data_IF_481195609705
#
_entry.id   IF_481195609705
#
_cell.length_a   1.000
_cell.length_b   1.000
_cell.length_c   1.000
_cell.angle_alpha   90.00
_cell.angle_beta   90.00
_cell.angle_gamma   90.00
#
_symmetry.space_group_name_H-M   'P 1'
#
loop_
_entity.id
_entity.type
_entity.pdbx_description
1 polymer ?
#
# COMPACT_ATOMS: atom_id res chain seq x y z
N UNK A 1 20.04 20.92 -11.07
CA UNK A 1 19.26 21.21 -9.97
C UNK A 1 20.36 21.46 -9.00
N UNK A 2 20.06 22.54 -8.18
CA UNK A 2 21.45 22.85 -7.24
C UNK A 2 21.27 22.06 -5.77
N UNK A 3 22.73 21.51 -5.91
CA UNK A 3 22.32 20.89 -4.07
C UNK A 3 22.41 20.96 -2.80
N UNK A 4 22.38 23.13 -3.04
CA UNK A 4 21.66 24.21 -1.56
C UNK A 4 20.74 24.85 -2.47
N UNK A 5 19.80 25.45 -1.33
CA UNK A 5 19.01 26.51 -1.76
C UNK A 5 19.15 27.52 -0.61
N UNK A 6 18.64 28.38 -0.65
CA UNK A 6 19.13 29.51 0.41
C UNK A 6 17.81 30.62 0.69
N UNK A 7 16.96 30.91 1.60
CA UNK A 7 15.99 31.83 2.09
C UNK A 7 16.57 32.50 3.21
N UNK A 8 15.87 33.37 3.23
CA UNK A 8 15.30 34.12 4.58
C UNK A 8 15.76 33.65 6.29
N UNK A 9 15.41 32.36 5.95
CA UNK A 9 15.27 30.93 6.90
C UNK A 9 16.33 30.00 7.18
N UNK A 10 17.80 30.23 6.00
CA UNK A 10 18.90 30.07 6.34
C UNK A 10 18.95 28.85 4.90
N UNK A 11 19.88 27.96 5.00
CA UNK A 11 20.54 27.17 4.06
C UNK A 11 19.41 25.51 4.01
N UNK A 12 19.18 25.44 2.61
CA UNK A 12 18.31 24.19 2.82
C UNK A 12 19.09 22.84 1.75
N UNK A 13 19.36 21.81 1.92
CA UNK A 13 20.51 21.16 1.63
C UNK A 13 19.84 19.65 1.26
N UNK A 14 19.62 19.44 0.00
CA UNK A 14 19.12 18.22 -0.63
C UNK A 14 19.49 16.82 -0.32
N UNK A 15 18.53 16.34 0.40
CA UNK A 15 18.60 14.79 0.46
C UNK A 15 18.22 13.92 -0.18
N UNK A 16 17.86 14.10 -1.35
CA UNK A 16 17.40 13.06 -2.48
C UNK A 16 16.74 13.58 -3.55
N UNK A 17 16.26 12.84 -4.36
CA UNK A 17 15.76 13.15 -5.47
C UNK A 17 14.95 11.63 -6.25
N UNK A 18 13.90 11.99 -6.33
CA UNK A 18 12.57 10.75 -6.21
C UNK A 18 12.43 10.64 -8.15
N UNK A 19 11.66 10.04 -8.26
CA UNK A 19 10.63 9.91 -9.75
C UNK A 19 10.09 11.28 -9.65
N UNK A 20 9.77 11.44 -8.75
CA UNK A 20 8.59 12.78 -8.95
C UNK A 20 8.85 14.17 -8.09
N UNK A 21 9.96 13.99 -7.55
CA UNK A 21 10.61 15.15 -6.40
C UNK A 21 11.96 15.29 -6.06
N UNK A 22 12.31 16.34 -6.04
CA UNK A 22 13.56 16.55 -5.17
C UNK A 22 12.87 17.11 -3.88
N UNK A 23 13.86 16.81 -2.91
CA UNK A 23 13.43 17.17 -2.05
C UNK A 23 14.70 17.77 -0.87
N UNK A 24 14.90 18.86 -0.03
CA UNK A 24 15.62 19.22 0.75
C UNK A 24 15.46 19.09 2.01
N UNK A 25 16.11 19.58 3.28
CA UNK A 25 15.53 19.70 4.41
C UNK A 25 16.74 21.27 4.75
N UNK A 26 15.80 21.98 5.86
CA UNK A 26 16.20 22.81 6.07
C UNK A 26 17.46 22.97 7.39
N UNK A 27 18.32 23.94 7.53
CA UNK A 27 19.00 23.97 8.05
C UNK A 27 19.18 23.83 9.42
N UNK A 28 18.12 23.43 10.63
CA UNK A 28 17.34 23.60 11.57
C UNK A 28 17.11 22.11 11.54
N UNK A 29 17.06 21.50 10.50
CA UNK A 29 16.59 20.09 10.70
C UNK A 29 15.10 19.20 11.00
N UNK A 30 14.14 20.57 11.11
CA UNK A 30 13.05 20.56 11.42
C UNK A 30 11.59 20.63 10.16
N UNK A 31 12.47 20.76 9.17
CA UNK A 31 11.53 20.93 7.90
C UNK A 31 11.81 20.53 6.62
N UNK A 32 11.32 19.77 5.79
CA UNK A 32 11.23 19.26 4.42
C UNK A 32 10.89 19.97 3.15
N UNK A 33 11.38 20.07 2.06
CA UNK A 33 11.06 21.41 1.41
C UNK A 33 11.07 20.08 0.03
N UNK A 34 9.76 19.80 -0.58
CA UNK A 34 9.52 18.97 -1.78
C UNK A 34 9.40 19.61 -3.11
N UNK A 35 10.21 19.60 -3.90
CA UNK A 35 9.72 20.51 -5.36
C UNK A 35 9.51 19.37 -6.66
N UNK A 36 8.52 19.39 -6.99
CA UNK A 36 7.52 18.54 -7.75
C UNK A 36 8.89 18.60 -9.17
N UNK A 37 9.15 17.64 -9.90
CA UNK A 37 10.31 17.44 -11.33
C UNK A 37 9.14 18.09 -12.21
N UNK A 38 9.07 19.05 -12.87
CA UNK A 38 8.56 19.98 -14.41
C UNK A 38 7.78 18.84 -15.38
N UNK A 39 8.97 18.12 -15.76
CA UNK A 39 9.40 17.09 -16.61
C UNK A 39 8.83 15.62 -16.65
N UNK A 40 8.12 15.44 -15.82
CA UNK A 40 7.57 14.18 -15.40
C UNK A 40 6.48 14.00 -16.33
N UNK A 41 5.99 12.30 -16.27
CA UNK A 41 4.44 12.54 -17.12
C UNK A 41 3.48 12.96 -16.76
N UNK A 42 2.93 14.01 -17.42
CA UNK A 42 1.83 14.50 -17.46
C UNK A 42 0.20 14.45 -16.55
N UNK A 43 0.28 12.74 -16.72
CA UNK A 43 -0.75 12.08 -15.89
C UNK A 43 -0.16 12.02 -14.28
N UNK A 44 1.09 11.40 -14.48
CA UNK A 44 1.57 11.35 -12.71
C UNK A 44 1.88 12.49 -11.81
N UNK A 45 2.63 13.93 -12.86
CA UNK A 45 2.55 14.93 -12.07
C UNK A 45 1.86 15.67 -11.37
N UNK A 46 0.61 15.36 -12.14
CA UNK A 46 -0.53 15.89 -11.16
C UNK A 46 -1.13 15.41 -9.85
N UNK A 47 -0.27 14.63 -9.93
CA UNK A 47 -0.25 14.08 -8.06
C UNK A 47 0.38 14.67 -6.65
N UNK A 48 1.67 15.25 -7.22
CA UNK A 48 2.66 16.12 -6.62
C UNK A 48 2.74 17.61 -6.96
N UNK A 49 1.76 18.20 -8.14
CA UNK A 49 1.15 19.21 -8.27
C UNK A 49 0.15 19.86 -7.48
N UNK A 50 0.78 21.21 -7.44
CA UNK A 50 -0.42 21.95 -7.26
C UNK A 50 -0.54 22.22 -5.43
N UNK A 51 -1.77 22.40 -4.72
CA UNK A 51 -2.16 22.05 -3.76
C UNK A 51 -2.28 20.90 -2.64
N UNK A 52 -2.83 19.72 -4.27
CA UNK A 52 -3.29 18.58 -3.48
C UNK A 52 -2.53 17.74 -2.77
N UNK A 53 -0.67 17.66 -2.90
CA UNK A 53 -0.01 16.80 -1.58
C UNK A 53 0.05 17.64 -0.41
N UNK A 54 0.03 18.66 -0.60
CA UNK A 54 -0.37 19.62 1.26
C UNK A 54 -1.43 19.55 1.48
N UNK A 55 -2.78 19.53 0.90
CA UNK A 55 -3.85 19.13 1.45
C UNK A 55 -4.39 17.96 2.08
N UNK A 56 -3.41 16.98 0.78
CA UNK A 56 -3.34 15.54 1.33
C UNK A 56 -2.59 15.08 2.78
N UNK A 57 -1.40 15.59 2.51
CA UNK A 57 -0.61 15.87 3.92
C UNK A 57 -0.97 16.16 5.04
N UNK A 58 -2.05 17.22 5.54
CA UNK A 58 -2.36 17.67 6.25
C UNK A 58 -3.72 16.58 6.63
N UNK A 59 -4.30 16.53 5.59
CA UNK A 59 -5.43 15.30 6.00
C UNK A 59 -4.91 14.04 7.03
N UNK A 60 -4.22 13.40 6.22
CA UNK A 60 -3.53 12.27 6.48
C UNK A 60 -2.59 12.29 7.78
N UNK A 61 -1.80 13.47 7.91
CA UNK A 61 -1.02 13.85 9.15
C UNK A 61 -1.20 15.22 10.22
N UNK A 62 -2.86 15.00 10.13
CA UNK A 62 -3.30 16.60 10.63
C UNK A 62 -2.81 16.86 11.67
N UNK A 63 -2.31 15.84 12.99
CA UNK A 63 -2.04 15.70 14.39
C UNK A 63 -0.72 16.54 14.10
N UNK A 64 0.65 16.45 13.37
CA UNK A 64 1.82 16.92 13.37
C UNK A 64 1.64 18.64 12.95
N UNK A 65 2.52 19.37 13.22
CA UNK A 65 3.28 20.60 12.99
C UNK A 65 4.73 21.10 12.96
N UNK A 66 4.84 21.56 11.96
CA UNK A 66 3.91 22.63 11.59
C UNK A 66 3.19 21.88 10.40
N UNK A 67 1.88 22.76 9.57
CA UNK A 67 1.23 21.73 8.96
C UNK A 67 2.25 22.14 7.53
N UNK A 68 1.91 21.16 6.72
CA UNK A 68 2.05 21.60 5.07
C UNK A 68 1.59 22.51 4.26
N UNK A 69 2.93 23.77 3.67
CA UNK A 69 2.00 24.81 3.14
C UNK A 69 2.90 24.72 1.50
N UNK A 70 2.43 25.36 0.83
CA UNK A 70 2.98 26.15 -0.28
C UNK A 70 4.02 26.58 0.18
N UNK A 71 5.52 26.18 -0.73
CA UNK A 71 6.77 27.37 -0.24
C UNK A 71 7.82 27.80 -1.80
N UNK A 72 8.17 28.70 -1.77
CA UNK A 72 9.08 29.37 -2.98
C UNK A 72 10.44 29.68 -2.14
N UNK A 73 11.55 28.96 -2.89
CA UNK A 73 12.96 29.27 -2.59
C UNK A 73 13.39 29.35 -3.98
N UNK A 74 14.21 30.23 -4.40
CA UNK A 74 14.81 30.93 -5.45
C UNK A 74 14.13 30.68 -7.11
N UNK A 75 12.76 30.65 -7.11
CA UNK A 75 11.77 30.59 -7.83
C UNK A 75 11.65 29.21 -7.86
N UNK A 76 12.37 28.06 -7.14
CA UNK A 76 11.40 26.90 -7.15
C UNK A 76 10.38 26.98 -6.32
N UNK A 77 8.89 25.79 -7.29
CA UNK A 77 7.53 26.39 -6.36
C UNK A 77 7.68 24.58 -5.91
N UNK A 78 7.54 24.54 -4.70
CA UNK A 78 7.09 23.73 -4.01
C UNK A 78 6.13 23.43 -2.48
N UNK A 79 6.38 22.44 -1.79
CA UNK A 79 5.73 22.48 -0.42
C UNK A 79 6.85 21.94 0.23
N UNK A 80 6.28 22.59 1.55
CA UNK A 80 7.17 22.41 2.99
C UNK A 80 6.36 21.59 3.90
N UNK A 81 6.73 20.84 4.56
CA UNK A 81 6.09 19.51 5.81
C UNK A 81 7.24 19.53 6.72
N UNK A 82 6.89 18.57 8.18
CA UNK A 82 7.85 18.59 9.21
C UNK A 82 8.59 17.31 8.80
N UNK A 83 9.99 17.79 9.05
CA UNK A 83 10.83 16.70 9.19
C UNK A 83 10.31 15.37 10.24
N UNK A 84 10.51 14.01 9.92
CA UNK A 84 9.86 13.51 10.53
C UNK A 84 11.34 12.39 10.78
N UNK A 85 11.97 12.03 12.00
CA UNK A 85 13.13 11.63 12.22
C UNK A 85 12.24 9.91 13.09
N UNK A 86 12.92 9.09 13.05
CA UNK A 86 12.51 7.98 13.15
C UNK A 86 13.11 6.63 12.81
N UNK A 87 12.99 5.34 12.51
CA UNK A 87 13.08 4.64 11.61
C UNK A 87 12.07 3.72 10.64
N UNK A 88 12.72 2.91 9.68
CA UNK A 88 11.55 2.62 8.60
C UNK A 88 10.53 1.99 9.12
N UNK A 89 9.24 2.02 9.10
CA UNK A 89 8.12 1.44 9.87
C UNK A 89 8.07 -0.14 9.39
N UNK A 90 7.99 -1.30 10.25
CA UNK A 90 7.75 -2.40 10.31
C UNK A 90 5.97 -2.76 9.30
N UNK A 91 6.05 -3.84 8.17
CA UNK A 91 4.82 -4.34 7.84
C UNK A 91 3.91 -4.06 8.40
N UNK A 92 4.03 -4.66 9.72
CA UNK A 92 2.45 -4.37 10.89
C UNK A 92 2.27 -3.09 11.04
N UNK A 93 3.13 -2.52 10.95
CA UNK A 93 2.79 -0.60 11.69
C UNK A 93 2.15 -0.18 10.24
N UNK A 94 3.04 -0.43 8.69
CA UNK A 94 2.10 0.01 7.91
C UNK A 94 0.99 -0.21 7.46
N UNK A 95 0.61 -1.82 7.56
CA UNK A 95 -0.43 -2.22 7.30
C UNK A 95 -1.55 -1.94 8.44
N UNK A 96 -1.31 -1.78 9.61
CA UNK A 96 -2.21 -0.87 10.72
C UNK A 96 -2.46 0.89 10.35
N UNK A 97 -1.34 1.37 9.87
CA UNK A 97 -1.37 2.58 9.40
C UNK A 97 -2.73 2.99 8.38
N UNK A 98 -2.16 2.15 7.07
CA UNK A 98 -3.47 1.90 6.45
C UNK A 98 -4.17 1.87 6.41
N UNK A 99 -4.61 1.39 7.20
CA UNK A 99 -6.30 1.06 7.86
C UNK A 99 -6.34 2.20 8.59
N UNK A 100 -5.78 2.75 9.17
CA UNK A 100 -6.11 4.18 9.75
C UNK A 100 -6.49 5.19 8.70
N UNK A 101 -5.48 5.34 7.88
CA UNK A 101 -5.64 6.38 6.75
C UNK A 101 -7.05 6.07 5.87
N UNK A 102 -7.09 4.88 5.38
CA UNK A 102 -8.43 4.20 5.17
C UNK A 102 -10.03 4.82 5.69
N UNK A 103 -9.78 4.71 7.33
CA UNK A 103 -11.31 5.21 8.22
C UNK A 103 -11.21 6.54 8.21
N UNK A 104 -10.01 7.02 8.35
CA UNK A 104 -9.68 8.59 8.02
C UNK A 104 -10.68 9.02 6.85
N UNK A 105 -9.84 9.05 5.79
CA UNK A 105 -9.90 9.68 4.74
C UNK A 105 -10.60 8.74 3.69
N UNK A 106 -11.08 7.29 3.80
CA UNK A 106 -11.66 6.66 2.61
C UNK A 106 -10.48 6.55 1.75
N UNK A 107 -8.93 7.16 1.66
CA UNK A 107 -7.46 6.56 0.87
C UNK A 107 -6.91 5.75 1.33
N UNK A 108 -6.86 5.25 -0.06
CA UNK A 108 -5.68 3.80 0.10
C UNK A 108 -4.41 4.18 -0.30
N UNK A 109 -3.26 4.10 0.47
CA UNK A 109 -1.87 4.24 -0.18
C UNK A 109 -1.22 3.47 -1.14
N UNK A 110 -1.47 3.12 -2.21
CA UNK A 110 -1.10 2.00 -3.10
C UNK A 110 0.48 2.05 -3.34
N UNK A 111 1.04 2.91 -3.32
CA UNK A 111 2.75 2.54 -3.22
C UNK A 111 3.22 2.15 -1.20
N UNK A 112 2.40 1.80 -0.44
CA UNK A 112 2.94 1.87 0.88
C UNK A 112 4.09 0.92 0.97
N UNK A 113 4.35 0.00 0.07
CA UNK A 113 5.64 -0.99 0.26
C UNK A 113 7.25 -0.41 -0.08
N UNK A 114 6.94 0.89 -0.52
CA UNK A 114 7.83 1.68 -0.82
C UNK A 114 8.61 1.80 0.76
N UNK A 115 9.97 1.13 0.66
CA UNK A 115 11.02 1.43 1.62
C UNK A 115 10.78 3.07 2.38
N UNK A 116 10.71 3.37 3.40
CA UNK A 116 10.83 4.64 3.73
C UNK A 116 9.69 5.41 3.75
N UNK A 117 8.75 4.48 2.91
CA UNK A 117 7.38 5.64 2.83
C UNK A 117 6.43 5.58 4.27
N UNK A 118 6.74 5.17 4.96
CA UNK A 118 6.37 5.23 6.34
C UNK A 118 7.51 5.41 7.44
N UNK A 119 7.37 6.18 8.32
CA UNK A 119 8.37 6.51 9.29
C UNK A 119 8.13 6.25 11.03
N UNK A 120 8.98 5.44 11.59
CA UNK A 120 8.04 5.28 12.96
C UNK A 120 8.68 6.06 14.06
N UNK A 121 7.95 7.05 14.52
CA UNK A 121 8.81 8.05 15.35
C UNK A 121 9.40 7.26 16.49
N UNK A 122 10.50 7.59 17.11
CA UNK A 122 11.30 6.58 18.05
C UNK A 122 11.56 7.80 18.86
N UNK A 123 11.20 9.27 19.27
CA UNK A 123 11.53 9.63 19.99
C UNK A 123 10.44 11.20 20.56
N UNK A 124 10.65 11.89 21.18
CA UNK A 124 10.06 13.00 21.78
C UNK A 124 8.53 12.39 21.87
N UNK A 125 7.24 13.41 21.62
CA UNK A 125 5.87 13.49 22.65
C UNK A 125 4.93 12.60 21.13
N UNK A 126 5.47 12.47 19.80
CA UNK A 126 4.93 11.55 19.03
C UNK A 126 5.68 10.23 19.22
N UNK A 127 6.46 9.54 19.61
CA UNK A 127 7.13 8.19 20.19
C UNK A 127 6.08 7.31 19.85
N UNK A 128 6.22 6.19 19.02
CA UNK A 128 5.46 5.12 18.71
C UNK A 128 4.76 5.23 17.27
N UNK A 129 4.52 6.84 17.23
CA UNK A 129 3.48 6.71 16.06
C UNK A 129 4.44 6.39 14.91
N UNK A 130 3.32 5.83 13.82
CA UNK A 130 3.95 5.84 12.45
C UNK A 130 2.78 6.39 11.68
N UNK A 131 4.21 7.12 10.23
CA UNK A 131 3.71 8.67 10.08
C UNK A 131 3.72 7.87 8.62
N UNK A 132 3.30 8.32 7.61
CA UNK A 132 2.67 8.32 6.10
C UNK A 132 3.59 9.56 5.66
N UNK A 133 4.73 9.24 4.76
CA UNK A 133 5.80 10.32 4.61
C UNK A 133 5.54 10.59 3.10
N UNK A 134 5.26 9.53 2.69
CA UNK A 134 4.98 9.71 0.90
C UNK A 134 3.33 9.48 0.46
N UNK A 135 2.75 10.58 0.31
CA UNK A 135 1.42 10.61 0.24
C UNK A 135 0.80 10.93 -1.02
N UNK A 136 1.72 11.00 -2.39
CA UNK A 136 1.25 11.21 -3.42
C UNK A 136 0.16 10.05 -3.73
N UNK A 137 0.66 9.36 -4.01
CA UNK A 137 -0.46 8.04 -4.14
C UNK A 137 -1.29 7.03 -3.22
N UNK A 138 -2.15 8.59 -2.35
CA UNK A 138 -3.31 8.29 -1.20
C UNK A 138 -4.02 8.49 -1.94
N UNK A 139 -4.89 7.62 -2.76
CA UNK A 139 -5.72 7.60 -3.73
C UNK A 139 -7.30 7.57 -2.99
N UNK A 140 -8.44 8.07 -3.45
CA UNK A 140 -9.77 8.22 -2.94
C UNK A 140 -10.63 7.69 -4.22
N UNK A 141 -10.41 6.05 -4.46
CA UNK A 141 -11.33 5.44 -5.58
C UNK A 141 -12.38 5.35 -5.41
N UNK A 142 -13.40 6.11 -5.42
CA UNK A 142 -15.11 5.83 -4.96
C UNK A 142 -15.69 5.98 -6.39
N UNK A 143 -16.43 5.04 -6.53
CA UNK A 143 -16.69 4.89 -7.78
C UNK A 143 -18.69 5.06 -7.47
N UNK A 144 -18.77 5.48 -6.35
CA UNK A 144 -20.53 5.61 -6.07
C UNK A 144 -20.74 7.36 -6.44
N UNK A 145 -21.67 7.48 -7.33
CA UNK A 145 -22.32 8.78 -7.00
C UNK A 145 -22.86 9.85 -5.46
N UNK A 146 -22.90 9.12 -4.48
CA UNK A 146 -22.96 9.38 -3.24
C UNK A 146 -22.35 9.80 -2.30
N UNK A 147 -20.96 9.31 -2.90
CA UNK A 147 -19.68 10.18 -2.07
C UNK A 147 -18.76 11.18 -2.67
N UNK A 148 -17.78 11.61 -2.12
CA UNK A 148 -16.38 12.95 -3.02
C UNK A 148 -15.81 11.52 -3.88
N UNK A 149 -15.62 12.28 -5.21
CA UNK A 149 -14.74 11.74 -6.27
C UNK A 149 -13.50 12.73 -6.34
N UNK A 150 -12.58 11.91 -6.84
CA UNK A 150 -11.11 12.29 -6.94
C UNK A 150 -11.03 11.62 -8.53
N UNK A 151 -11.54 12.24 -9.19
CA UNK A 151 -11.43 12.67 -10.78
C UNK A 151 -9.65 12.21 -10.93
N UNK A 152 -8.73 13.28 -10.04
CA UNK A 152 -7.29 12.38 -10.60
C UNK A 152 -6.88 11.47 -9.81
N UNK A 153 -7.36 11.11 -8.45
CA UNK A 153 -6.96 9.64 -7.90
C UNK A 153 -7.72 8.63 -9.09
N UNK A 154 -8.60 8.85 -9.67
CA UNK A 154 -8.97 7.26 -10.89
C UNK A 154 -8.27 7.84 -12.04
N UNK A 155 -8.10 8.52 -12.55
CA UNK A 155 -6.94 8.55 -13.42
C UNK A 155 -5.89 8.26 -13.09
N UNK A 156 -5.22 8.35 -12.03
CA UNK A 156 -3.63 8.19 -11.68
C UNK A 156 -4.28 6.56 -11.32
N UNK A 157 -5.00 5.96 -10.81
CA UNK A 157 -5.02 4.59 -10.53
C UNK A 157 -5.31 3.72 -11.94
N UNK A 158 -5.94 4.27 -13.02
CA UNK A 158 -6.42 3.61 -14.57
C UNK A 158 -4.75 3.78 -15.14
N UNK A 159 -4.52 4.36 -14.68
CA UNK A 159 -3.09 4.54 -15.38
C UNK A 159 -1.86 3.44 -14.70
N UNK A 160 -1.83 3.49 -13.41
CA UNK A 160 -0.89 2.60 -12.63
C UNK A 160 -1.30 1.21 -11.97
N UNK A 161 -2.80 1.23 -12.04
CA UNK A 161 -3.21 -0.36 -11.72
C UNK A 161 -1.94 -1.45 -12.44
N UNK A 162 -2.05 -1.49 -13.40
CA UNK A 162 -1.06 -2.37 -14.13
C UNK A 162 0.17 -2.52 -13.05
N UNK A 163 0.64 -1.62 -13.13
CA UNK A 163 2.14 -1.80 -12.80
C UNK A 163 2.16 -2.27 -10.89
N UNK A 164 0.85 -1.33 -10.46
CA UNK A 164 1.02 -2.22 -8.89
C UNK A 164 0.04 -3.37 -8.92
N UNK A 165 -0.37 -4.07 -9.72
CA UNK A 165 -0.81 -5.65 -9.48
C UNK A 165 0.49 -6.07 -9.97
N UNK A 166 1.28 -5.92 -10.90
CA UNK A 166 2.72 -6.47 -11.32
C UNK A 166 3.22 -6.30 -10.10
N UNK A 167 3.26 -5.52 -9.16
CA UNK A 167 4.43 -5.16 -8.03
C UNK A 167 3.49 -5.75 -6.83
N UNK A 168 2.55 -6.39 -6.50
CA UNK A 168 1.64 -6.80 -6.00
C UNK A 168 1.87 -8.75 -6.06
N UNK A 169 3.02 -9.05 -7.10
CA UNK A 169 3.23 -10.61 -7.44
C UNK A 169 4.68 -10.61 -7.37
N UNK A 170 5.47 -9.74 -7.23
CA UNK A 170 6.89 -9.58 -7.32
C UNK A 170 6.90 -9.66 -5.73
N UNK A 171 7.84 -11.38 -5.96
CA UNK A 171 9.08 -12.20 -4.66
C UNK A 171 9.29 -11.44 -3.95
N UNK A 172 9.65 -10.07 -4.01
CA UNK A 172 10.71 -9.44 -3.11
C UNK A 172 9.74 -8.63 -2.09
N UNK A 173 8.54 -7.84 -2.60
CA UNK A 173 7.64 -7.26 -2.33
C UNK A 173 6.65 -8.33 -1.32
N UNK A 174 6.48 -9.25 -1.49
CA UNK A 174 5.65 -10.23 -0.86
C UNK A 174 6.51 -10.52 0.13
N UNK A 175 7.71 -10.68 0.01
CA UNK A 175 8.43 -11.20 1.37
C UNK A 175 8.81 -10.19 2.21
N UNK A 176 9.09 -8.86 2.20
CA UNK A 176 9.19 -7.89 3.18
C UNK A 176 8.03 -7.32 3.37
N UNK A 177 7.10 -7.23 2.60
CA UNK A 177 5.57 -6.84 2.66
C UNK A 177 4.54 -7.53 2.93
N UNK A 178 4.37 -8.35 2.88
CA UNK A 178 3.21 -9.54 3.22
C UNK A 178 1.78 -9.16 3.44
N UNK A 179 1.48 -8.65 4.73
CA UNK A 179 0.66 -7.80 5.44
C UNK A 179 0.31 -6.76 4.67
N UNK A 180 0.88 -5.82 4.53
CA UNK A 180 0.49 -4.71 3.42
C UNK A 180 -0.14 -5.05 2.52
N UNK A 181 0.49 -5.95 1.63
CA UNK A 181 -0.05 -5.89 0.27
C UNK A 181 -1.16 -6.40 0.58
N UNK A 182 -1.73 -7.25 1.54
CA UNK A 182 -2.32 -7.93 2.05
C UNK A 182 -3.82 -6.96 1.94
N UNK A 183 -3.46 -6.05 2.85
CA UNK A 183 -3.96 -5.04 3.76
C UNK A 183 -4.42 -3.86 2.17
N UNK A 184 -3.85 -3.71 1.59
CA UNK A 184 -3.97 -2.64 0.25
C UNK A 184 -4.88 -3.33 -1.03
N UNK A 185 -4.51 -4.92 -0.90
CA UNK A 185 -5.72 -5.71 -1.60
C UNK A 185 -6.95 -5.58 -1.27
N UNK A 186 -7.77 -5.94 0.36
CA UNK A 186 -8.58 -5.85 1.13
C UNK A 186 -9.18 -4.51 1.11
N UNK A 187 -8.49 -3.68 1.16
CA UNK A 187 -9.34 -2.27 1.24
C UNK A 187 -9.53 -2.03 -0.06
N UNK A 188 -9.06 -2.44 -0.99
CA UNK A 188 -9.20 -2.07 -2.90
C UNK A 188 -10.78 -2.63 -3.08
N UNK A 189 -10.70 -4.05 -2.41
CA UNK A 189 -11.82 -4.43 -2.66
C UNK A 189 -13.34 -3.79 -2.05
N UNK A 190 -12.64 -3.63 -0.60
CA UNK A 190 -13.82 -3.23 0.05
C UNK A 190 -14.25 -1.96 -0.71
N UNK A 191 -13.48 -0.81 -1.07
CA UNK A 191 -13.94 0.31 -1.63
C UNK A 191 -14.83 0.65 -2.77
N UNK A 192 -14.63 -1.13 -3.31
CA UNK A 192 -15.46 -0.55 -4.49
C UNK A 192 -16.96 -1.47 -4.30
N UNK A 193 -17.07 -1.65 -3.08
CA UNK A 193 -18.45 -1.59 -2.22
C UNK A 193 -19.40 -0.73 -1.77
N UNK A 194 -18.39 0.39 -1.59
CA UNK A 194 -18.64 2.03 -0.81
C UNK A 194 -19.57 2.04 0.24
N UNK A 195 -19.27 0.66 1.38
CA UNK A 195 -20.00 0.94 1.97
C UNK A 195 -19.28 0.90 3.33
N UNK A 196 -17.76 0.81 3.31
CA UNK A 196 -16.96 0.72 4.26
C UNK A 196 -16.29 1.78 4.85
N UNK A 197 -16.42 2.77 6.08
CA UNK A 197 -15.69 3.62 6.68
C UNK A 197 -14.81 3.25 7.54
N UNK A 198 -14.91 2.07 8.63
CA UNK A 198 -14.26 1.12 9.17
C UNK A 198 -13.77 0.03 8.80
N UNK A 199 -12.14 -0.20 8.59
CA UNK A 199 -11.39 -1.35 8.56
C UNK A 199 -10.75 -2.19 9.59
N UNK A 200 -10.88 -1.56 10.90
CA UNK A 200 -10.31 -1.97 12.08
C UNK A 200 -10.08 -3.63 12.29
N UNK A 201 -11.32 -4.24 11.49
CA UNK A 201 -11.60 -5.41 11.65
C UNK A 201 -10.42 -6.32 10.43
N UNK A 202 -9.55 -5.57 9.90
CA UNK A 202 -8.53 -6.13 9.15
C UNK A 202 -7.65 -6.72 10.16
N UNK A 203 -7.11 -6.16 11.41
CA UNK A 203 -6.02 -6.18 12.50
C UNK A 203 -6.34 -6.76 13.73
N UNK A 204 -8.08 -7.21 13.83
CA UNK A 204 -8.18 -8.34 15.15
C UNK A 204 -7.89 -9.16 15.22
N UNK A 205 -7.68 -9.94 16.23
CA UNK A 205 -7.01 -11.25 16.56
C UNK A 205 -6.99 -12.21 15.54
N UNK A 206 -6.11 -13.73 15.29
CA UNK A 206 -6.51 -14.08 14.44
C UNK A 206 -7.48 -14.36 13.41
N UNK A 207 -9.15 -14.28 13.73
CA UNK A 207 -9.40 -14.27 12.78
C UNK A 207 -10.14 -12.79 11.65
N UNK A 208 -9.00 -11.83 12.34
CA UNK A 208 -9.21 -10.35 11.57
C UNK A 208 -8.00 -10.66 10.36
N UNK A 209 -6.65 -11.64 10.48
CA UNK A 209 -5.63 -11.97 9.63
C UNK A 209 -6.73 -13.12 8.61
N UNK A 210 -7.69 -13.74 8.71
CA UNK A 210 -7.91 -14.33 8.29
C UNK A 210 -9.05 -13.67 6.94
N UNK A 211 -9.55 -12.54 7.47
CA UNK A 211 -10.75 -11.72 6.93
C UNK A 211 -10.11 -11.00 6.26
N UNK A 212 -8.83 -10.29 6.26
CA UNK A 212 -8.26 -9.73 5.64
C UNK A 212 -7.81 -10.33 4.54
N UNK A 213 -7.08 -11.40 4.64
CA UNK A 213 -6.43 -12.17 3.72
C UNK A 213 -7.35 -13.03 2.81
N UNK A 214 -8.94 -13.08 2.86
CA UNK A 214 -10.00 -13.70 2.34
C UNK A 214 -10.42 -12.69 1.32
N UNK A 215 -10.68 -11.63 1.47
CA UNK A 215 -10.59 -9.98 1.17
C UNK A 215 -9.55 -9.67 -0.03
N UNK A 216 -8.50 -10.01 0.43
CA UNK A 216 -7.07 -9.89 -0.70
C UNK A 216 -7.32 -10.79 -1.40
N UNK A 217 -7.98 -12.26 -1.29
CA UNK A 217 -7.96 -13.06 -2.49
C UNK A 217 -9.20 -13.04 -3.79
N UNK A 218 -10.49 -12.81 -3.04
CA UNK A 218 -11.59 -11.83 -3.51
C UNK A 218 -11.31 -11.02 -4.79
N UNK A 219 -10.22 -9.59 -4.46
CA UNK A 219 -9.53 -8.94 -4.85
C UNK A 219 -8.67 -9.85 -5.90
N UNK A 220 -8.40 -10.25 -5.82
CA UNK A 220 -6.89 -11.33 -6.93
C UNK A 220 -8.10 -11.95 -7.90
N UNK A 221 -9.24 -12.96 -7.25
CA UNK A 221 -9.85 -13.45 -7.88
C UNK A 221 -10.43 -12.71 -9.59
N UNK A 222 -11.60 -11.63 -8.60
CA UNK A 222 -11.36 -10.26 -9.55
C UNK A 222 -11.19 -10.31 -10.52
N UNK A 223 -9.51 -9.59 -10.28
CA UNK A 223 -8.59 -9.02 -11.41
C UNK A 223 -8.01 -10.14 -12.16
N UNK A 224 -8.62 -11.38 -12.20
CA UNK A 224 -8.13 -12.28 -13.03
C UNK A 224 -8.64 -12.37 -14.46
N UNK A 225 -8.09 -12.29 -15.22
CA UNK A 225 -8.44 -12.01 -16.91
C UNK A 225 -9.38 -14.02 -17.47
N UNK A 226 -8.66 -14.47 -17.13
CA UNK A 226 -9.18 -15.93 -17.34
C UNK A 226 -9.97 -16.74 -16.02
N UNK A 227 -11.60 -16.48 -15.45
CA UNK A 227 -11.91 -17.01 -14.57
C UNK A 227 -11.78 -18.91 -14.55
N UNK A 228 -11.02 -19.65 -14.29
CA UNK A 228 -11.32 -20.89 -14.34
C UNK A 228 -12.48 -21.45 -13.61
N UNK A 229 -13.40 -22.31 -14.39
CA UNK A 229 -14.50 -23.60 -14.13
C UNK A 229 -13.79 -23.54 -11.76
N UNK A 230 -12.58 -23.84 -11.69
CA UNK A 230 -12.55 -24.30 -10.34
C UNK A 230 -12.43 -22.74 -9.54
N UNK A 231 -12.02 -21.94 -10.23
CA UNK A 231 -12.11 -20.36 -9.40
C UNK A 231 -13.12 -20.01 -9.33
N UNK A 232 -14.89 -20.47 -9.65
CA UNK A 232 -15.85 -20.29 -9.30
C UNK A 232 -16.55 -21.03 -8.13
N UNK A 233 -16.03 -21.68 -7.95
CA UNK A 233 -16.49 -22.12 -6.78
C UNK A 233 -15.68 -22.00 -5.14
N UNK A 234 -14.75 -21.63 -5.68
CA UNK A 234 -14.06 -20.83 -4.96
C UNK A 234 -14.14 -19.25 -4.83
N UNK A 235 -14.78 -18.75 -5.37
CA UNK A 235 -15.22 -17.82 -5.18
C UNK A 235 -16.70 -18.05 -4.27
N UNK A 236 -17.36 -18.66 -4.33
CA UNK A 236 -18.56 -18.97 -3.86
C UNK A 236 -18.13 -19.31 -2.46
N UNK A 237 -17.09 -20.05 -2.14
CA UNK A 237 -16.37 -20.28 -0.74
C UNK A 237 -16.18 -19.14 0.19
N UNK A 238 -15.18 -18.80 -0.86
CA UNK A 238 -14.62 -17.08 0.22
C UNK A 238 -16.03 -16.40 0.01
N UNK A 239 -16.67 -16.17 -0.91
CA UNK A 239 -17.69 -15.04 -0.35
C UNK A 239 -18.55 -15.97 0.85
N UNK A 240 -18.64 -17.01 1.23
CA UNK A 240 -19.90 -17.63 2.19
C UNK A 240 -19.16 -17.34 3.48
N UNK A 241 -17.98 -17.80 3.49
CA UNK A 241 -17.07 -17.04 4.60
C UNK A 241 -17.39 -15.83 4.98
N UNK A 242 -16.52 -14.92 3.97
CA UNK A 242 -16.89 -13.92 4.47
C UNK A 242 -18.31 -13.39 4.93
N UNK A 243 -19.53 -13.67 4.64
CA UNK A 243 -21.06 -13.51 4.81
C UNK A 243 -20.67 -14.31 6.13
N UNK A 244 -20.17 -15.39 6.69
CA UNK A 244 -20.39 -15.82 8.03
C UNK A 244 -19.79 -15.29 9.00
N UNK A 245 -18.39 -15.07 8.51
CA UNK A 245 -17.51 -13.86 9.32
C UNK A 245 -17.87 -12.73 10.07
N UNK A 246 -19.05 -12.07 8.77
CA UNK A 246 -19.30 -10.64 9.30
C UNK A 246 -20.50 -11.20 10.00
N UNK A 247 -21.49 -12.04 9.78
CA UNK A 247 -22.37 -12.15 10.83
C UNK A 247 -21.87 -13.01 12.27
N UNK A 248 -21.13 -13.72 12.16
CA UNK A 248 -20.39 -13.94 13.63
C UNK A 248 -19.94 -13.22 14.27
N UNK A 249 -18.94 -12.11 14.24
CA UNK A 249 -18.45 -11.21 14.75
C UNK A 249 -18.96 -9.82 14.91
N UNK A 250 -20.40 -9.83 15.01
CA UNK A 250 -21.35 -8.82 15.38
C UNK A 250 -20.78 -7.37 14.49
N UNK A 251 -20.37 -7.93 13.43
CA UNK A 251 -20.22 -6.66 12.42
C UNK A 251 -21.42 -5.80 12.06
N UNK A 252 -22.02 -4.88 11.95
CA UNK A 252 -23.34 -4.64 11.81
C UNK A 252 -23.70 -4.42 10.77
N UNK A 253 -24.62 -5.85 10.61
CA UNK A 253 -25.13 -5.95 8.65
C UNK A 253 -25.47 -5.53 7.79
N UNK A 254 -26.05 -3.87 8.85
CA UNK A 254 -27.13 -2.96 7.90
C UNK A 254 -25.81 -1.83 6.68
N UNK A 255 -24.31 -2.75 7.30
CA UNK A 255 -23.18 -2.00 6.35
C UNK A 255 -22.97 -2.72 5.28
N UNK A 256 -23.83 -4.05 5.08
CA UNK A 256 -23.36 -5.08 3.79
C UNK A 256 -24.49 -5.30 2.43
N UNK A 257 -25.73 -4.14 2.54
CA UNK A 257 -26.69 -4.08 1.86
C UNK A 257 -26.41 -4.45 0.53
N UNK A 258 -25.39 -3.87 -0.25
CA UNK A 258 -24.67 -4.14 -1.38
C UNK A 258 -24.25 -5.19 -1.70
N UNK A 259 -23.16 -5.59 -0.92
CA UNK A 259 -22.50 -7.12 -0.56
C UNK A 259 -23.63 -8.05 -1.10
N UNK A 260 -24.42 -8.18 -0.69
CA UNK A 260 -25.71 -9.17 -0.96
C UNK A 260 -26.42 -8.75 -1.97
N UNK A 261 -25.84 -7.62 -2.95
CA UNK A 261 -26.63 -7.22 -4.24
C UNK A 261 -25.67 -7.59 -5.05
N UNK A 262 -24.65 -7.84 -5.41
CA UNK A 262 -22.89 -8.34 -6.14
C UNK A 262 -22.95 -9.67 -5.98
N UNK A 263 -23.66 -10.48 -4.85
CA UNK A 263 -23.95 -12.06 -4.70
C UNK A 263 -25.24 -12.77 -5.47
N UNK A 264 -26.35 -11.27 -5.88
CA UNK A 264 -27.02 -12.34 -6.05
C UNK A 264 -26.93 -12.12 -7.81
N UNK A 265 -26.53 -10.92 -8.30
CA UNK A 265 -26.55 -10.58 -10.20
C UNK A 265 -25.60 -11.60 -10.20
N UNK A 266 -24.81 -12.24 -10.36
CA UNK A 266 -23.99 -13.22 -10.55
C UNK A 266 -24.88 -15.01 -11.06
N UNK A 267 -25.27 -14.85 -10.19
CA UNK A 267 -26.57 -15.89 -10.16
C UNK A 267 -27.45 -15.79 -10.86
N UNK A 268 -28.20 -14.75 -11.29
CA UNK A 268 -29.25 -14.08 -12.17
C UNK A 268 -29.20 -14.21 -13.67
N UNK A 269 -27.78 -13.62 -13.80
CA UNK A 269 -26.82 -13.79 -15.30
C UNK A 269 -27.05 -15.43 -15.80
N UNK A 270 -26.66 -16.40 -14.92
CA UNK A 270 -26.88 -17.78 -15.51
C UNK A 270 -28.13 -18.25 -15.73
N UNK A 271 -29.45 -17.50 -15.05
CA UNK A 271 -30.54 -17.80 -15.59
C UNK A 271 -31.16 -17.57 -17.29
N UNK A 272 -30.33 -15.83 -16.97
CA UNK A 272 -30.53 -15.41 -18.87
C UNK A 272 -29.57 -16.63 -19.66
N UNK A 273 -28.94 -16.72 -19.64
CA UNK A 273 -27.65 -17.26 -20.02
C UNK A 273 -28.31 -19.06 -20.27
N UNK A 274 -28.88 -19.68 -18.85
CA UNK A 274 -29.51 -20.65 -19.54
C UNK A 274 -30.96 -21.09 -20.43
N UNK A 275 -31.52 -19.34 -20.70
CA UNK A 275 -32.31 -19.17 -21.19
C UNK A 275 -32.35 -18.96 -22.84
N UNK A 276 -30.90 -18.23 -23.33
CA UNK A 276 -30.82 -17.89 -24.62
C UNK A 276 -29.98 -19.23 -24.98
N UNK A 277 -29.85 -20.07 -24.54
CA UNK A 277 -29.75 -21.58 -25.16
C UNK A 277 -31.38 -22.29 -25.36
N UNK A 278 -31.92 -21.99 -26.37
CA UNK A 278 -32.40 -22.48 -27.30
C UNK A 278 -31.83 -23.70 -27.47
N UNK A 279 -32.42 -25.06 -28.48
CA UNK A 279 -32.12 -26.23 -28.75
C UNK A 279 -31.71 -25.66 -30.05
N UNK A 280 -31.23 -25.12 -30.31
CA UNK A 280 -30.88 -24.94 -32.29
C UNK A 280 -30.25 -26.27 -32.44
N UNK A 281 -31.81 -26.21 -33.74
CA UNK A 281 -31.60 -27.87 -34.60
C UNK A 281 -30.02 -28.45 -34.85
N UNK A 282 -29.31 -29.68 -34.07
CA UNK A 282 -27.77 -30.33 -35.46
C UNK A 282 -28.02 -30.42 -36.81
N UNK A 283 -27.52 -29.35 -37.05
CA UNK A 283 -27.11 -29.05 -38.52
C UNK A 283 -25.40 -29.57 -38.30
N UNK A 284 -25.87 -30.54 -39.55
CA UNK A 284 -24.56 -31.53 -40.20
C UNK A 284 -23.49 -30.67 -39.72
N UNK A 285 -22.29 -31.23 -38.86
CA UNK A 285 -20.85 -31.29 -39.02
C UNK A 285 -20.37 -31.40 -40.19
N UNK A 286 -19.58 -30.66 -40.68
CA UNK A 286 -18.63 -31.00 -42.14
C UNK A 286 -17.37 -30.74 -41.38
N UNK A 287 -16.64 -31.87 -41.81
CA UNK A 287 -14.87 -32.39 -41.29
C UNK A 287 -14.28 -31.05 -41.55
N UNK A 288 -13.60 -30.69 -40.34
CA UNK A 288 -12.50 -29.93 -39.97
C UNK A 288 -10.76 -30.08 -41.30
N UNK A 289 -10.33 -30.00 -41.68
CA UNK A 289 -9.27 -30.06 -42.29
C UNK A 289 -8.40 -30.21 -41.68
N UNK A 290 -7.52 -31.44 -41.95
CA UNK A 290 -6.11 -31.72 -41.17
C UNK A 290 -5.04 -30.25 -41.04
N UNK A 291 -4.30 -30.50 -39.61
CA UNK A 291 -3.22 -29.22 -39.96
C UNK A 291 -2.08 -29.73 -41.08
N UNK A 292 -2.59 -30.97 -42.00
CA UNK A 292 -1.32 -30.93 -43.15
C UNK A 292 -1.56 -30.16 -44.75
N UNK A 293 -3.38 -29.75 -44.23
CA UNK A 293 -3.97 -29.31 -45.35
C UNK A 293 -3.16 -28.01 -45.60
N UNK A 294 -2.91 -27.41 -44.39
CA UNK A 294 -2.14 -25.72 -43.92
C UNK A 294 -0.80 -25.75 -43.95
N UNK A 295 -0.02 -26.64 -44.64
CA UNK A 295 1.50 -26.30 -44.72
C UNK A 295 1.65 -26.19 -46.14
N UNK A 296 0.98 -26.47 -47.23
CA UNK A 296 1.34 -26.29 -48.55
C UNK A 296 1.60 -24.85 -48.88
N UNK A 297 0.86 -23.97 -48.60
CA UNK A 297 0.38 -22.96 -49.45
C UNK A 297 1.27 -21.06 -49.03
N UNK A 298 2.30 -21.13 -47.95
CA UNK A 298 2.83 -20.15 -47.64
C UNK A 298 4.27 -19.94 -48.07
N UNK A 299 4.15 -18.89 -49.02
CA UNK A 299 5.71 -18.25 -49.42
C UNK A 299 7.00 -18.07 -48.68
N UNK A 300 7.90 -18.42 -48.31
CA UNK A 300 9.66 -18.43 -48.45
C UNK A 300 9.67 -17.36 -48.35
N UNK A 301 9.66 -15.84 -47.06
CA UNK A 301 10.68 -15.05 -47.19
C UNK A 301 11.20 -15.05 -46.38
N UNK A 302 12.57 -15.41 -46.25
CA UNK A 302 13.82 -15.12 -45.20
C UNK A 302 13.95 -13.80 -45.36
N UNK A 303 14.74 -13.06 -44.43
CA UNK A 303 14.97 -11.88 -43.72
C UNK A 303 15.90 -11.83 -42.58
N UNK A 304 17.17 -11.80 -42.29
CA UNK A 304 17.40 -11.71 -41.41
C UNK A 304 17.40 -10.76 -40.60
N UNK A 305 16.92 -10.75 -38.95
CA UNK A 305 16.98 -10.00 -37.56
C UNK A 305 18.55 -10.27 -37.16
N UNK A 306 18.95 -10.06 -36.64
CA UNK A 306 19.97 -10.00 -35.59
C UNK A 306 19.69 -10.02 -34.41
N UNK A 307 20.23 -10.74 -33.57
CA UNK A 307 20.60 -10.67 -32.22
C UNK A 307 20.96 -8.96 -31.55
N UNK A 308 19.28 -8.29 -31.27
CA UNK A 308 19.93 -6.68 -30.72
C UNK A 308 18.03 -6.60 -30.13
N UNK A 309 17.67 -7.33 -29.77
CA UNK A 309 16.24 -6.52 -28.90
C UNK A 309 15.92 -7.41 -27.32
N UNK A 310 16.53 -7.07 -26.46
CA UNK A 310 15.50 -7.24 -24.96
C UNK A 310 16.23 -6.38 -24.00
N UNK A 311 16.01 -5.06 -24.02
CA UNK A 311 16.11 -4.32 -22.36
C UNK A 311 14.79 -3.59 -22.83
N UNK A 312 13.85 -3.93 -22.10
CA UNK A 312 12.53 -3.23 -21.55
C UNK A 312 12.31 -3.30 -19.99
N UNK A 313 12.35 -2.31 -19.09
CA UNK A 313 11.83 -1.47 -18.31
C UNK A 313 11.98 -2.50 -17.01
N UNK A 314 13.13 -2.86 -16.80
CA UNK A 314 13.47 -2.75 -14.96
C UNK A 314 13.71 -1.85 -14.20
N UNK A 315 14.23 -0.53 -14.85
CA UNK A 315 14.68 0.43 -13.74
C UNK A 315 14.05 1.31 -12.93
N UNK A 316 14.48 1.00 -11.58
CA UNK A 316 14.07 2.50 -10.96
C UNK A 316 12.70 2.04 -10.17
N UNK A 317 12.93 0.90 -9.38
CA UNK A 317 13.28 1.15 -7.90
C UNK A 317 14.56 1.45 -7.26
N UNK A 318 14.95 2.10 -7.30
CA UNK A 318 16.04 2.60 -6.61
C UNK A 318 16.10 2.72 -5.16
N UNK A 319 16.41 1.83 -4.60
CA UNK A 319 16.55 2.09 -3.24
C UNK A 319 17.83 2.97 -3.11
N UNK A 320 17.75 3.81 -2.19
CA UNK A 320 18.61 4.50 -1.51
C UNK A 320 18.76 4.54 0.14
N UNK A 321 19.75 3.61 0.17
CA UNK A 321 20.24 2.94 1.34
C UNK A 321 21.21 4.16 1.29
N UNK A 322 20.65 5.46 2.32
CA UNK A 322 21.63 6.39 2.60
C UNK A 322 21.58 6.35 4.30
N UNK A 323 22.41 5.33 5.10
CA UNK A 323 22.55 5.94 6.68
C UNK A 323 23.80 4.48 6.94
N UNK A 324 24.65 4.42 6.97
CA UNK A 324 25.75 3.80 7.51
C UNK A 324 27.14 5.15 7.47
N UNK A 325 27.71 4.99 8.40
CA UNK A 325 29.31 5.90 8.63
C UNK A 325 29.68 7.31 8.70
N UNK A 326 29.01 7.69 9.99
CA UNK A 326 29.85 8.84 9.96
C UNK A 326 30.04 8.68 12.05
N UNK A 327 31.18 7.53 12.28
CA UNK A 327 31.43 7.42 13.99
C UNK A 327 32.71 7.09 13.53
N UNK A 328 34.03 7.54 13.12
CA UNK A 328 35.02 7.07 13.36
C UNK A 328 36.34 7.94 14.17
N UNK A 329 35.86 7.29 15.39
CA UNK A 329 36.69 7.81 16.92
C UNK A 329 37.72 7.02 16.82
N UNK A 330 38.83 7.82 16.78
CA UNK A 330 40.17 6.52 16.59
C UNK A 330 41.42 7.50 17.22
N UNK A 331 41.56 7.58 18.72
CA UNK A 331 42.39 7.53 18.72
C UNK A 331 42.52 8.31 20.62
N UNK A 332 42.21 7.27 21.25
CA UNK A 332 43.06 7.24 23.15
C UNK A 332 43.21 6.07 23.59
N UNK A 333 44.02 5.35 23.72
CA UNK A 333 44.40 3.51 24.25
C UNK A 333 44.33 4.50 25.82
N UNK A 334 43.82 3.72 27.09
CA UNK A 334 44.12 3.90 27.97
C UNK A 334 43.23 2.72 28.67
N UNK A 335 42.86 1.63 28.98
CA UNK A 335 43.91 0.33 29.89
C UNK A 335 42.65 0.73 31.22
N UNK A 336 41.19 0.26 31.60
CA UNK A 336 41.47 -0.12 33.24
C UNK A 336 40.39 -1.06 33.06
N UNK A 337 41.40 -2.42 33.47
CA UNK A 337 40.24 -3.50 33.50
C UNK A 337 39.71 -3.23 35.14
N UNK A 338 38.78 -4.13 34.59
CA UNK A 338 37.62 -4.08 36.25
C UNK A 338 37.16 -5.49 35.62
N UNK A 339 37.40 -6.44 37.39
CA UNK A 339 37.22 -8.21 37.19
C UNK A 339 35.74 -7.91 37.57
N UNK A 340 34.76 -8.50 37.16
CA UNK A 340 33.66 -9.58 37.50
C UNK A 340 34.08 -10.16 37.94
N UNK A 341 33.23 -10.83 39.30
CA UNK A 341 33.32 -12.12 40.22
C UNK A 341 31.61 -12.25 40.27
N UNK A 342 31.59 -13.67 39.65
CA UNK A 342 30.22 -14.23 39.81
C UNK A 342 30.12 -14.50 41.38
N UNK A 343 28.79 -14.35 41.90
CA UNK A 343 28.30 -14.42 43.22
C UNK A 343 26.74 -14.59 42.70
N UNK A 344 26.75 -16.41 42.70
CA UNK A 344 25.19 -16.73 42.85
C UNK A 344 25.00 -16.87 44.30
N UNK A 345 23.77 -16.42 44.93
CA UNK A 345 23.21 -16.80 46.43
C UNK A 345 21.85 -16.81 46.02
N UNK A 346 21.01 -17.95 46.05
CA UNK A 346 19.50 -18.23 46.72
C UNK A 346 19.27 -17.20 47.98
N UNK A 347 18.19 -17.11 47.87
CA UNK A 347 16.75 -16.76 48.92
C UNK A 347 15.59 -17.12 48.01
N UNK A 348 14.94 -18.14 48.96
CA UNK A 348 13.41 -17.89 48.69
C UNK A 348 12.97 -17.54 50.11
N UNK A 349 12.02 -17.37 49.76
CA UNK A 349 11.19 -16.68 51.07
C UNK A 349 9.52 -16.92 50.92
N UNK A 350 9.40 -17.81 51.83
CA UNK A 350 7.77 -18.30 51.85
C UNK A 350 7.17 -17.47 53.12
N UNK A 351 5.73 -16.48 52.40
CA UNK A 351 5.36 -15.71 53.86
C UNK A 351 4.30 -15.93 53.27
N UNK A 352 3.77 -17.24 54.25
CA UNK A 352 2.14 -17.35 54.70
C UNK A 352 1.44 -16.47 55.56
N UNK A 353 0.18 -15.97 55.05
CA UNK A 353 -0.78 -15.16 56.29
C UNK A 353 -1.85 -15.27 56.03
N UNK A 354 -2.66 -15.58 56.89
CA UNK A 354 -3.75 -15.95 56.78
C UNK A 354 -5.17 -15.01 56.76
N UNK A 355 -6.05 -15.45 56.58
CA UNK A 355 -7.39 -14.98 57.43
C UNK A 355 -7.89 -14.11 58.73
N UNK A 356 -8.70 -13.31 58.23
CA UNK A 356 -9.99 -13.38 59.35
C UNK A 356 -10.56 -12.03 59.51
N UNK A 357 -12.00 -12.06 58.84
CA UNK A 357 -12.87 -10.54 59.04
C UNK A 357 -13.45 -10.86 60.34
N UNK A 358 -13.66 -9.80 61.29
CA UNK A 358 -14.71 -10.20 63.00
C UNK A 358 -15.80 -8.78 62.30
N UNK A 359 -16.80 -9.17 62.46
CA UNK A 359 -18.30 -8.25 62.41
C UNK A 359 -18.12 -8.07 64.06
N UNK A 360 -18.39 -6.41 64.46
CA UNK A 360 -19.36 -5.87 65.13
C UNK A 360 -20.29 -4.83 64.93
#
# INVERSE_FOLDING_TARGET
MKDSLTDEKGKWVKIGQGSFNIVYYNQENNLVFKVPIQNTDKKMAKLDQGKRPQELWNLINSNLKPVAAAYEIEGMIGWTCPYIKGKAATDSEISFKLTEIYNKTGRIVIDAMGWQNFITIEKGPNRGQTICIDVGLALLLNKSNELPKSQTSLDAWDAYKSNVMDSFSSSKIQYYFPKTVVTIKALLFLQEFNQFLNADFLHGKYEGKKIAKLLADMYDLKNQKSIHYKDKDKRKILQRTVNELIHNNHFDQSLFPKFNYFLNENNKNKEEEKKSVAPEEKKYFQPIPTMEDKIRHMPKQAGQLTARDFTVGADKFTLFSHGENLLDNSKLNSSESVQIEDDLSDDIDEGSGADRPSRH
#
